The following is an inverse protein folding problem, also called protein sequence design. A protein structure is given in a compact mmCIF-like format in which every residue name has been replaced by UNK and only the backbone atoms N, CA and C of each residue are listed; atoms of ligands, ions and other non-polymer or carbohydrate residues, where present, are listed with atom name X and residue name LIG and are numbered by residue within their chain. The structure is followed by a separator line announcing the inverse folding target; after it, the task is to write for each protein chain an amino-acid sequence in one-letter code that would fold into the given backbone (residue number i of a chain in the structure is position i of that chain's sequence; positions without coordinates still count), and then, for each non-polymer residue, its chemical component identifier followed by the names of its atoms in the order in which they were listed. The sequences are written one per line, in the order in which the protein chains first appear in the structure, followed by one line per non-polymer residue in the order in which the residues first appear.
data_IF_063735429903
#
_entry.id   IF_063735429903
#
_cell.length_a   1.000
_cell.length_b   1.000
_cell.length_c   1.000
_cell.angle_alpha   90.00
_cell.angle_beta   90.00
_cell.angle_gamma   90.00
#
_symmetry.space_group_name_H-M   'P 1'
#
loop_
_entity.id
_entity.type
_entity.pdbx_description
1 polymer ?
#
# COMPACT_ATOMS: atom_id res chain seq x y z
N UNK A 1 -25.52 -31.50 3.64
CA UNK A 1 -24.98 -30.43 4.34
C UNK A 1 -24.17 -30.30 5.67
N UNK A 2 -22.89 -30.36 6.00
CA UNK A 2 -22.12 -30.04 7.27
C UNK A 2 -22.83 -29.34 8.21
N UNK A 3 -23.15 -29.84 9.34
CA UNK A 3 -23.61 -29.37 10.64
C UNK A 3 -22.36 -28.08 10.84
N UNK A 4 -22.53 -27.00 11.04
CA UNK A 4 -21.24 -26.21 11.32
C UNK A 4 -21.05 -26.75 12.78
N UNK A 5 -19.90 -26.80 12.96
CA UNK A 5 -19.27 -27.38 14.14
C UNK A 5 -20.30 -25.50 15.69
N UNK A 6 -20.37 -25.67 16.45
CA UNK A 6 -20.47 -24.76 17.28
C UNK A 6 -19.79 -23.16 17.52
N UNK A 7 -20.22 -22.59 17.62
CA UNK A 7 -19.23 -21.32 18.13
C UNK A 7 -18.15 -22.20 19.36
N UNK A 8 -17.07 -21.28 19.08
CA UNK A 8 -16.37 -21.83 20.65
C UNK A 8 -16.08 -20.42 20.98
N UNK A 9 -15.79 -20.31 22.72
CA UNK A 9 -15.68 -19.04 23.85
C UNK A 9 -14.67 -19.41 23.61
N UNK A 10 -13.30 -18.55 23.45
CA UNK A 10 -12.02 -18.54 24.04
C UNK A 10 -12.44 -17.30 25.22
N UNK A 11 -11.37 -17.87 26.36
CA UNK A 11 -11.35 -16.83 27.33
C UNK A 11 -9.79 -16.53 27.00
N UNK A 12 -9.23 -14.88 26.70
CA UNK A 12 -8.47 -14.59 26.70
C UNK A 12 -7.68 -13.33 27.45
N UNK A 13 -7.06 -13.63 28.13
CA UNK A 13 -6.56 -12.55 29.16
C UNK A 13 -8.05 -11.92 30.00
N UNK A 14 -8.88 -12.83 30.54
CA UNK A 14 -10.23 -12.34 31.05
C UNK A 14 -11.10 -11.58 30.21
N UNK A 15 -10.65 -11.84 28.46
CA UNK A 15 -12.23 -11.28 27.66
C UNK A 15 -12.69 -12.33 27.07
N UNK A 16 -13.72 -12.42 26.68
CA UNK A 16 -14.93 -13.78 26.00
C UNK A 16 -14.80 -13.46 24.95
N UNK A 17 -14.28 -13.70 23.78
CA UNK A 17 -14.35 -13.99 22.61
C UNK A 17 -14.75 -15.25 21.80
N UNK A 18 -16.01 -15.03 21.09
CA UNK A 18 -17.04 -16.03 20.66
C UNK A 18 -16.63 -16.07 19.26
N UNK A 19 -15.89 -17.47 18.84
CA UNK A 19 -15.22 -17.74 17.41
C UNK A 19 -16.57 -18.57 16.88
N UNK A 20 -16.64 -17.97 15.48
CA UNK A 20 -18.05 -18.32 15.10
C UNK A 20 -17.47 -19.02 13.56
N UNK A 21 -18.29 -20.06 13.39
CA UNK A 21 -18.07 -21.06 12.48
C UNK A 21 -16.40 -21.73 12.43
N UNK A 22 -16.23 -21.84 13.58
CA UNK A 22 -14.66 -22.25 13.84
C UNK A 22 -14.35 -23.40 12.80
N UNK A 23 -14.66 -24.87 12.17
CA UNK A 23 -14.49 -25.39 11.21
C UNK A 23 -14.36 -24.85 9.98
N UNK A 24 -14.30 -23.31 9.75
CA UNK A 24 -14.66 -23.25 8.44
C UNK A 24 -13.35 -23.40 7.36
N UNK A 25 -13.10 -23.77 6.26
CA UNK A 25 -11.78 -23.56 5.53
C UNK A 25 -11.66 -22.16 5.54
N UNK A 26 -10.56 -21.43 5.45
CA UNK A 26 -9.81 -20.13 5.01
C UNK A 26 -8.78 -20.46 4.11
N UNK A 27 -8.03 -21.83 4.38
CA UNK A 27 -6.62 -22.16 3.68
C UNK A 27 -7.12 -23.53 3.01
N UNK A 28 -7.41 -23.48 1.88
CA UNK A 28 -7.94 -24.66 1.57
C UNK A 28 -6.94 -25.54 1.10
N UNK A 29 -5.84 -25.56 0.42
CA UNK A 29 -4.79 -26.40 0.29
C UNK A 29 -3.93 -26.91 1.32
N UNK A 30 -3.82 -26.64 2.43
CA UNK A 30 -3.20 -26.58 3.71
C UNK A 30 -4.46 -26.88 5.02
N UNK A 31 -5.51 -26.77 4.15
CA UNK A 31 -6.77 -27.41 5.28
C UNK A 31 -7.13 -26.34 6.41
N UNK A 32 -6.80 -25.24 6.81
CA UNK A 32 -6.23 -24.66 7.70
C UNK A 32 -7.67 -23.97 7.86
N UNK A 33 -8.21 -23.91 9.04
CA UNK A 33 -9.85 -23.39 9.71
C UNK A 33 -9.64 -22.43 9.76
N UNK A 34 -10.65 -21.17 10.44
CA UNK A 34 -11.25 -20.40 11.49
C UNK A 34 -10.04 -20.24 11.92
N UNK A 35 -10.71 -21.07 13.03
CA UNK A 35 -10.28 -21.53 14.56
C UNK A 35 -8.28 -21.37 14.26
N UNK A 36 -7.91 -22.25 13.65
CA UNK A 36 -6.42 -22.36 13.40
C UNK A 36 -6.15 -21.13 12.97
N UNK A 37 -6.37 -20.21 12.52
CA UNK A 37 -6.07 -18.70 12.15
C UNK A 37 -6.48 -17.90 13.45
N UNK A 38 -7.29 -17.42 14.45
CA UNK A 38 -7.49 -17.27 15.36
C UNK A 38 -6.27 -17.93 16.31
N UNK A 39 -6.19 -18.95 16.04
CA UNK A 39 -4.72 -19.85 17.41
C UNK A 39 -3.48 -19.34 16.86
N UNK A 40 -3.46 -19.38 15.59
CA UNK A 40 -1.83 -18.43 14.70
C UNK A 40 -1.92 -16.95 15.15
N UNK A 41 -3.06 -16.03 15.69
CA UNK A 41 -2.76 -14.92 15.49
C UNK A 41 -2.64 -14.51 17.22
N UNK A 42 -3.38 -15.71 18.02
CA UNK A 42 -2.99 -15.53 19.47
C UNK A 42 -1.30 -15.99 19.66
N UNK A 43 -0.63 -17.18 19.05
CA UNK A 43 0.70 -17.56 19.36
C UNK A 43 1.69 -16.28 18.57
N UNK A 44 1.19 -15.77 17.63
CA UNK A 44 2.01 -14.17 17.77
C UNK A 44 1.42 -13.15 18.08
N UNK A 45 1.05 -12.97 18.75
CA UNK A 45 0.08 -11.81 19.51
C UNK A 45 1.13 -10.67 19.96
N UNK A 46 2.18 -10.76 20.54
CA UNK A 46 3.73 -10.06 20.66
C UNK A 46 3.75 -9.17 20.43
N UNK A 47 3.89 -10.19 18.52
CA UNK A 47 4.78 -9.38 17.20
C UNK A 47 3.91 -8.68 16.92
N UNK A 48 2.84 -8.93 16.53
CA UNK A 48 1.79 -8.30 15.97
C UNK A 48 1.42 -7.12 16.31
N UNK A 49 1.18 -6.96 17.75
CA UNK A 49 0.81 -6.06 18.21
C UNK A 49 1.76 -4.84 18.44
N UNK A 50 3.14 -5.53 18.57
CA UNK A 50 4.30 -4.47 18.26
C UNK A 50 4.21 -3.37 17.38
N UNK A 51 3.96 -4.20 15.92
CA UNK A 51 3.31 -3.40 14.65
C UNK A 51 2.34 -2.60 14.67
N UNK A 52 1.14 -3.41 14.87
CA UNK A 52 -0.04 -2.76 14.67
C UNK A 52 -1.15 -2.34 15.69
N UNK A 53 -0.80 -2.82 17.03
CA UNK A 53 -1.60 -2.21 18.12
C UNK A 53 -1.81 -1.08 18.89
N UNK A 54 -2.65 -0.61 19.06
CA UNK A 54 -2.98 1.24 19.42
C UNK A 54 -2.81 1.94 18.03
N UNK A 55 -3.46 1.40 17.25
CA UNK A 55 -3.27 2.18 15.97
C UNK A 55 -4.98 2.08 15.08
N UNK A 56 -5.84 2.93 14.65
CA UNK A 56 -6.82 2.79 13.93
C UNK A 56 -6.42 2.00 12.76
N UNK A 57 -6.98 1.25 12.55
CA UNK A 57 -6.82 -0.31 11.10
C UNK A 57 -7.82 -0.52 10.52
N UNK A 58 -7.49 0.22 9.06
CA UNK A 58 -8.49 -0.84 7.81
C UNK A 58 -8.40 -2.34 8.17
N UNK A 59 -9.45 -3.37 8.47
CA UNK A 59 -9.85 -4.55 8.20
C UNK A 59 -10.00 -4.83 6.31
N UNK A 60 -9.25 -6.09 6.47
CA UNK A 60 -9.17 -6.87 4.99
C UNK A 60 -9.75 -8.11 5.32
N UNK A 61 -10.71 -8.01 5.11
CA UNK A 61 -11.94 -9.30 5.57
C UNK A 61 -11.82 -10.47 4.18
N UNK A 62 -11.57 -11.81 4.57
CA UNK A 62 -11.59 -12.70 3.90
C UNK A 62 -12.66 -14.06 4.59
N UNK A 63 -13.96 -13.22 4.34
CA UNK A 63 -14.90 -14.18 5.04
C UNK A 63 -15.41 -15.39 4.71
N UNK A 64 -15.02 -15.05 3.33
CA UNK A 64 -15.24 -16.70 2.34
C UNK A 64 -14.02 -17.76 2.08
N UNK A 65 -12.84 -17.37 3.13
CA UNK A 65 -11.71 -17.60 2.79
C UNK A 65 -10.93 -17.16 1.62
N UNK A 66 -9.44 -17.55 0.96
CA UNK A 66 -9.03 -16.77 0.49
C UNK A 66 -8.96 -16.86 -0.85
N UNK A 67 -9.41 -17.72 -1.42
CA UNK A 67 -9.71 -18.55 -2.71
C UNK A 67 -11.22 -17.57 -2.98
N UNK A 68 -11.69 -16.40 -2.52
CA UNK A 68 -12.63 -15.23 -2.74
C UNK A 68 -12.11 -14.03 -2.60
N UNK A 69 -12.49 -12.79 -3.13
CA UNK A 69 -12.52 -12.00 -3.32
C UNK A 69 -12.72 -11.62 -1.45
N UNK A 70 -11.26 -10.76 -1.21
CA UNK A 70 -11.27 -9.73 -0.05
C UNK A 70 -12.72 -8.23 -0.14
N UNK A 71 -12.86 -8.08 1.47
CA UNK A 71 -13.19 -6.91 1.22
C UNK A 71 -12.79 -5.95 2.41
N UNK A 72 -12.37 -4.57 1.91
CA UNK A 72 -11.95 -3.80 2.90
C UNK A 72 -13.43 -2.99 3.60
N UNK A 73 -13.10 -2.74 5.15
CA UNK A 73 -13.84 -2.59 6.21
C UNK A 73 -12.87 -1.08 6.82
N UNK A 74 -13.20 -0.17 6.78
CA UNK A 74 -12.69 0.78 7.18
C UNK A 74 -13.74 1.33 8.64
N UNK A 75 -14.90 0.83 8.44
CA UNK A 75 -15.96 1.40 9.85
C UNK A 75 -15.75 -0.12 10.40
N UNK A 76 -15.42 0.67 11.92
CA UNK A 76 -15.81 -0.68 12.86
C UNK A 76 -16.81 -0.97 12.88
N UNK A 77 -17.60 -2.52 13.29
CA UNK A 77 -19.12 -3.01 13.39
C UNK A 77 -19.40 -2.16 14.61
N UNK A 78 -20.71 -2.07 14.31
CA UNK A 78 -21.89 -1.00 15.65
C UNK A 78 -21.47 -2.15 16.95
N UNK A 79 -21.10 -3.26 16.70
CA UNK A 79 -21.79 -4.37 17.74
C UNK A 79 -20.35 -4.52 18.23
N UNK A 80 -19.09 -4.53 18.42
CA UNK A 80 -18.19 -4.60 18.61
C UNK A 80 -17.97 -4.64 20.22
N UNK A 81 -17.02 -5.63 20.35
CA UNK A 81 -16.80 -5.91 21.95
C UNK A 81 -16.78 -4.40 22.64
N UNK A 82 -16.77 -4.26 24.52
CA UNK A 82 -16.63 -3.08 24.77
C UNK A 82 -14.60 -3.24 24.96
N UNK A 83 -13.76 -4.14 24.85
CA UNK A 83 -12.63 -4.35 24.63
C UNK A 83 -11.92 -3.70 23.32
N UNK A 84 -12.35 -3.36 22.09
CA UNK A 84 -11.95 -2.89 21.05
C UNK A 84 -12.43 -1.87 20.98
N UNK A 85 -11.17 -0.76 21.24
CA UNK A 85 -10.77 1.02 21.26
C UNK A 85 -11.52 1.00 20.07
N UNK A 86 -11.68 2.46 19.26
CA UNK A 86 -12.10 2.98 18.11
C UNK A 86 -11.34 4.93 17.99
N UNK A 87 -11.17 4.86 16.82
CA UNK A 87 -10.64 6.27 16.69
C UNK A 87 -11.31 6.63 15.68
N UNK A 88 -11.85 7.98 15.18
CA UNK A 88 -12.39 8.61 13.95
C UNK A 88 -11.43 9.33 13.33
N UNK A 89 -10.64 8.96 12.17
CA UNK A 89 -10.41 9.44 11.08
C UNK A 89 -11.34 10.49 10.23
N UNK A 90 -10.95 11.79 10.21
CA UNK A 90 -11.38 12.78 9.17
C UNK A 90 -10.32 12.59 8.33
N UNK A 91 -11.13 12.72 7.07
CA UNK A 91 -10.93 12.56 5.66
C UNK A 91 -10.71 14.25 4.66
N UNK A 92 -10.23 14.46 3.77
CA UNK A 92 -9.89 16.33 3.37
C UNK A 92 -11.33 16.35 2.65
N UNK A 93 -11.89 15.57 1.98
CA UNK A 93 -13.08 15.39 1.67
C UNK A 93 -14.48 15.34 2.60
N UNK A 94 -14.12 15.66 3.76
CA UNK A 94 -15.47 15.77 4.54
C UNK A 94 -15.85 14.46 5.37
N UNK A 95 -15.74 13.55 4.58
CA UNK A 95 -16.35 12.29 5.67
C UNK A 95 -15.28 11.93 6.28
N UNK A 96 -15.45 11.02 7.54
CA UNK A 96 -14.95 10.51 8.17
C UNK A 96 -15.44 8.94 8.40
N UNK A 97 -14.35 8.16 9.49
CA UNK A 97 -14.28 6.77 9.61
C UNK A 97 -14.05 6.12 10.75
N UNK A 98 -15.03 5.64 11.70
CA UNK A 98 -14.56 5.40 12.96
C UNK A 98 -13.93 3.87 13.19
N UNK A 99 -12.63 3.59 13.37
CA UNK A 99 -11.92 2.53 12.83
C UNK A 99 -11.35 1.67 14.06
N UNK A 100 -11.64 0.56 13.80
CA UNK A 100 -10.98 -0.23 14.65
C UNK A 100 -9.56 -0.16 15.61
N UNK A 101 -9.50 -0.12 16.69
CA UNK A 101 -8.01 0.14 17.64
C UNK A 101 -7.79 -0.98 18.34
N UNK A 102 -7.09 -2.18 18.30
CA UNK A 102 -6.48 -3.75 18.75
C UNK A 102 -5.67 -3.30 19.54
N UNK A 103 -5.45 -3.58 20.87
CA UNK A 103 -4.42 -3.44 21.75
C UNK A 103 -3.73 -4.78 22.08
N UNK A 104 -4.71 -5.73 22.35
CA UNK A 104 -4.33 -6.86 23.35
C UNK A 104 -4.69 -8.07 21.91
N UNK A 105 -4.27 -9.03 23.16
CA UNK A 105 -4.37 -10.81 22.06
C UNK A 105 -5.84 -10.74 21.77
N UNK A 106 -7.21 -10.41 22.81
CA UNK A 106 -8.34 -10.61 22.35
C UNK A 106 -8.61 -10.12 20.98
N UNK A 107 -8.37 -8.75 21.37
CA UNK A 107 -8.62 -7.79 19.75
C UNK A 107 -8.19 -8.30 18.54
N UNK A 108 -7.30 -8.89 18.77
CA UNK A 108 -6.29 -9.64 17.52
C UNK A 108 -7.31 -10.86 17.27
N UNK A 109 -7.33 -11.78 18.52
CA UNK A 109 -8.49 -13.15 18.31
C UNK A 109 -9.88 -12.09 17.69
N UNK A 110 -10.39 -11.24 18.37
CA UNK A 110 -11.70 -11.00 17.64
C UNK A 110 -11.38 -10.32 15.99
N UNK A 111 -10.44 -9.91 15.47
CA UNK A 111 -10.81 -9.35 14.02
C UNK A 111 -10.32 -10.49 13.62
N UNK A 112 -9.41 -11.50 13.84
CA UNK A 112 -9.24 -12.97 13.08
C UNK A 112 -10.50 -13.59 12.45
N UNK A 113 -11.65 -13.40 13.94
CA UNK A 113 -12.75 -14.36 14.13
C UNK A 113 -13.26 -13.51 12.92
N UNK A 114 -13.48 -12.08 12.88
CA UNK A 114 -14.05 -11.58 11.35
C UNK A 114 -14.03 -12.03 10.28
N UNK A 115 -12.59 -12.37 10.00
CA UNK A 115 -11.85 -12.77 8.83
C UNK A 115 -11.04 -12.22 8.48
N UNK A 116 -10.32 -10.92 9.61
CA UNK A 116 -9.38 -10.20 9.33
C UNK A 116 -8.00 -11.48 8.75
N UNK A 117 -6.94 -11.29 7.50
CA UNK A 117 -6.08 -11.68 7.55
C UNK A 117 -5.16 -10.76 7.37
N UNK A 118 -5.13 -9.86 7.26
CA UNK A 118 -4.04 -8.44 6.80
C UNK A 118 -4.25 -7.20 7.33
N UNK A 119 -3.66 -7.18 8.23
CA UNK A 119 -3.71 -6.26 9.10
C UNK A 119 -3.47 -4.82 8.61
N UNK A 120 -4.01 -3.80 8.46
CA UNK A 120 -3.32 -2.27 7.77
C UNK A 120 -3.36 -1.58 8.56
N UNK A 121 -2.99 -1.16 9.63
CA UNK A 121 -2.99 0.10 10.68
C UNK A 121 -1.75 1.45 9.84
N UNK A 122 -2.45 2.22 10.23
CA UNK A 122 -2.16 3.68 9.77
C UNK A 122 -1.02 3.73 10.52
N UNK A 123 -0.01 4.84 9.90
CA UNK A 123 1.14 5.49 10.78
C UNK A 123 1.09 5.93 11.98
N UNK A 124 -0.19 6.17 12.74
CA UNK A 124 -0.70 6.89 13.39
C UNK A 124 -0.90 6.14 14.92
N UNK A 125 -0.76 7.06 16.23
CA UNK A 125 -1.44 6.22 17.40
C UNK A 125 -2.69 6.46 17.58
N UNK A 126 -3.59 6.01 18.12
CA UNK A 126 -4.96 6.03 18.46
C UNK A 126 -5.01 7.31 18.98
N UNK A 127 -4.43 8.39 19.79
CA UNK A 127 -4.11 9.15 20.63
C UNK A 127 -3.83 10.56 19.99
N UNK A 128 -3.08 10.33 18.79
CA UNK A 128 -2.55 11.12 18.45
C UNK A 128 -2.45 11.19 16.51
N UNK A 129 -4.18 11.42 16.03
CA UNK A 129 -4.15 11.20 14.39
C UNK A 129 -3.45 11.85 13.61
N UNK A 130 -2.91 13.14 14.06
CA UNK A 130 -2.20 14.53 13.15
C UNK A 130 -1.06 13.71 12.55
N UNK A 131 -0.46 13.53 13.54
CA UNK A 131 1.34 13.42 13.46
C UNK A 131 1.64 11.59 14.05
N UNK A 132 2.67 11.45 12.91
CA UNK A 132 3.01 10.08 12.65
C UNK A 132 3.54 9.19 13.18
N UNK A 133 3.94 8.22 14.13
CA UNK A 133 5.36 7.64 14.56
C UNK A 133 5.86 6.53 13.87
N UNK A 134 5.85 6.94 12.24
CA UNK A 134 6.23 6.04 11.70
C UNK A 134 6.58 6.42 10.34
N UNK A 135 7.62 6.49 9.55
CA UNK A 135 8.06 6.72 8.20
C UNK A 135 7.91 4.96 7.49
N UNK A 136 7.55 5.18 6.69
CA UNK A 136 7.41 3.83 6.19
C UNK A 136 8.19 4.07 4.54
N UNK A 137 9.21 3.17 4.23
CA UNK A 137 9.55 3.03 3.08
C UNK A 137 9.05 1.62 2.86
N UNK A 138 8.69 2.01 1.30
CA UNK A 138 8.22 0.57 0.66
C UNK A 138 8.92 -0.11 -1.08
N UNK A 139 9.57 -1.23 -0.73
CA UNK A 139 10.13 -1.27 -1.92
C UNK A 139 9.46 -2.68 -2.48
N UNK A 140 8.75 -2.30 -3.85
CA UNK A 140 8.16 -2.87 -4.46
C UNK A 140 8.79 -3.31 -5.99
N UNK A 141 9.03 -4.51 -5.89
CA UNK A 141 9.55 -4.85 -7.21
C UNK A 141 8.54 -5.24 -8.59
N UNK A 142 8.97 -4.45 -9.40
CA UNK A 142 8.65 -4.62 -10.80
C UNK A 142 9.05 -5.98 -11.35
N UNK A 143 8.03 -6.15 -12.24
CA UNK A 143 8.36 -7.19 -13.01
C UNK A 143 9.27 -7.86 -13.63
N UNK A 144 10.20 -8.79 -12.89
CA UNK A 144 11.37 -9.43 -13.60
C UNK A 144 12.80 -8.95 -12.79
N UNK A 145 12.47 -8.32 -11.57
CA UNK A 145 13.16 -8.28 -10.70
C UNK A 145 13.35 -8.98 -9.72
N UNK A 146 14.68 -9.85 -9.17
CA UNK A 146 15.55 -10.71 -8.66
C UNK A 146 15.08 -10.18 -6.80
N UNK A 147 14.78 -10.88 -6.05
CA UNK A 147 14.83 -10.76 -5.17
C UNK A 147 16.02 -10.12 -4.13
N UNK A 148 17.53 -10.68 -5.18
CA UNK A 148 18.75 -9.98 -4.32
C UNK A 148 18.65 -8.76 -4.33
N UNK A 149 18.10 -8.26 -5.56
CA UNK A 149 18.15 -7.00 -5.81
C UNK A 149 17.29 -6.36 -5.28
N UNK A 150 16.64 -6.36 -4.14
CA UNK A 150 15.27 -6.01 -3.30
C UNK A 150 16.26 -5.98 -1.82
N UNK A 151 17.01 -6.87 -1.86
CA UNK A 151 18.02 -6.93 -0.65
C UNK A 151 18.91 -5.74 -0.79
N UNK A 152 19.62 -5.77 -1.94
CA UNK A 152 20.57 -4.58 -2.60
C UNK A 152 19.67 -3.64 -1.85
N UNK A 153 18.81 -2.85 -2.52
CA UNK A 153 18.01 -1.37 -2.32
C UNK A 153 17.45 -1.66 -0.81
N UNK A 154 17.46 -2.31 -0.58
CA UNK A 154 17.28 -2.11 1.32
C UNK A 154 18.06 -2.18 2.16
N UNK A 155 19.58 -3.00 1.57
CA UNK A 155 20.75 -2.08 1.97
C UNK A 155 21.05 -1.20 2.08
N UNK A 156 21.02 -0.34 0.71
CA UNK A 156 21.16 1.13 0.14
C UNK A 156 20.10 1.95 1.27
N UNK A 157 18.86 1.51 1.14
CA UNK A 157 17.97 2.76 2.20
C UNK A 157 18.36 2.51 3.44
N UNK A 158 18.90 1.64 4.04
CA UNK A 158 19.72 1.33 5.37
C UNK A 158 20.75 2.23 5.62
N UNK A 159 21.72 2.03 4.57
CA UNK A 159 23.20 3.23 4.72
C UNK A 159 22.17 5.01 4.44
N UNK A 160 21.38 5.09 3.70
CA UNK A 160 20.94 6.79 3.98
C UNK A 160 20.19 7.02 5.24
N UNK A 161 19.35 5.92 5.68
CA UNK A 161 19.23 5.97 6.94
C UNK A 161 20.25 6.08 7.72
N UNK A 162 20.86 5.52 8.22
CA UNK A 162 21.68 5.56 9.06
C UNK A 162 23.19 6.88 8.54
N UNK A 163 22.82 7.81 7.73
CA UNK A 163 23.51 8.69 8.11
C UNK A 163 22.94 9.98 8.23
N UNK A 164 21.43 9.69 8.55
CA UNK A 164 20.42 10.78 9.35
C UNK A 164 20.21 10.00 10.52
N UNK A 165 20.90 9.42 11.23
CA UNK A 165 20.87 8.28 12.59
C UNK A 165 19.58 7.96 12.84
N UNK A 166 19.06 7.41 11.43
CA UNK A 166 17.91 6.66 11.76
C UNK A 166 17.96 5.13 11.33
N UNK A 167 16.96 4.51 12.11
CA UNK A 167 17.35 3.50 12.28
C UNK A 167 15.77 2.47 11.62
N UNK A 168 16.17 1.74 10.41
CA UNK A 168 15.19 0.59 9.86
C UNK A 168 14.67 -0.48 10.12
N UNK A 169 13.41 -0.70 10.47
CA UNK A 169 13.36 -2.25 10.83
C UNK A 169 12.36 -3.25 9.95
N UNK A 170 13.60 -3.84 8.58
CA UNK A 170 12.92 -4.09 8.02
C UNK A 170 11.55 -5.27 7.86
N UNK A 171 10.87 -5.71 7.04
CA UNK A 171 9.98 -6.85 7.17
C UNK A 171 9.56 -7.47 5.76
N UNK A 172 9.35 -8.47 5.39
CA UNK A 172 8.70 -8.72 3.67
C UNK A 172 7.74 -8.33 3.93
N UNK A 173 7.12 -7.64 2.71
CA UNK A 173 5.16 -7.26 2.64
C UNK A 173 4.36 -8.59 2.55
N UNK A 174 4.80 -10.08 2.32
CA UNK A 174 4.02 -10.98 2.23
C UNK A 174 3.36 -11.24 0.91
N UNK A 175 3.64 -10.20 0.20
CA UNK A 175 3.57 -10.41 -1.40
C UNK A 175 4.96 -10.73 -2.05
N UNK A 176 5.59 -9.45 -3.31
CA UNK A 176 6.58 -9.58 -3.58
C UNK A 176 8.08 -8.94 -3.19
N UNK A 177 7.24 -7.27 -1.93
CA UNK A 177 8.35 -6.71 -1.83
C UNK A 177 8.59 -6.71 -0.18
N UNK A 178 9.37 -5.38 0.39
CA UNK A 178 9.95 -5.39 1.44
C UNK A 178 8.92 -3.95 1.90
N UNK A 179 9.13 -3.89 2.87
CA UNK A 179 9.06 -2.68 4.14
C UNK A 179 10.13 -2.22 4.92
N UNK A 180 9.91 -1.10 4.96
CA UNK A 180 11.30 -0.82 6.22
C UNK A 180 10.33 0.40 6.64
N UNK A 181 10.29 -0.11 8.37
CA UNK A 181 9.50 1.08 9.00
C UNK A 181 10.42 1.49 9.56
N UNK A 182 10.47 3.08 9.69
CA UNK A 182 11.44 3.89 10.72
C UNK A 182 10.12 4.45 12.22
N UNK A 183 11.10 4.18 13.41
CA UNK A 183 10.36 4.85 14.40
C UNK A 183 10.50 6.30 14.34
N UNK A 184 9.65 7.26 14.37
CA UNK A 184 10.12 8.71 14.86
C UNK A 184 9.31 9.08 15.33
N UNK A 185 9.59 10.53 16.54
CA UNK A 185 9.13 11.13 17.22
C UNK A 185 7.35 11.86 16.63
N UNK A 186 6.55 11.51 17.03
CA UNK A 186 4.84 12.06 16.73
C UNK A 186 4.76 13.24 16.81
N UNK A 187 5.57 14.00 16.04
CA UNK A 187 6.18 15.47 16.11
C UNK A 187 5.45 16.33 14.68
N UNK A 188 5.85 15.48 13.78
CA UNK A 188 5.22 15.86 12.28
C UNK A 188 3.64 15.58 11.51
N UNK A 189 3.42 16.45 10.59
CA UNK A 189 2.68 16.49 9.72
C UNK A 189 2.32 15.63 9.07
N UNK A 190 1.49 14.21 8.53
CA UNK A 190 1.71 13.61 7.25
C UNK A 190 2.45 14.48 6.13
N UNK A 191 2.34 15.68 5.99
CA UNK A 191 2.79 16.78 4.47
C UNK A 191 4.35 16.36 4.59
N UNK A 192 4.62 16.96 5.98
CA UNK A 192 6.41 17.36 6.39
C UNK A 192 7.02 15.45 6.21
N UNK A 193 5.98 14.72 6.79
CA UNK A 193 6.58 13.13 7.17
C UNK A 193 6.87 12.84 5.17
N UNK A 194 5.57 12.96 4.34
CA UNK A 194 5.55 12.72 3.11
C UNK A 194 6.89 12.83 2.30
N UNK A 195 7.44 14.94 2.97
CA UNK A 195 8.00 15.34 1.92
C UNK A 195 9.92 14.49 2.33
N UNK A 196 9.72 14.25 3.56
CA UNK A 196 10.89 13.50 4.00
C UNK A 196 10.82 11.96 3.80
N UNK A 197 9.85 11.38 2.91
CA UNK A 197 9.70 9.88 2.77
C UNK A 197 10.10 10.16 0.96
N UNK A 198 10.15 11.05 0.33
CA UNK A 198 10.37 11.29 -0.72
C UNK A 198 12.06 12.00 -1.08
N UNK A 199 12.10 12.82 -0.72
CA UNK A 199 13.72 12.73 -0.07
C UNK A 199 14.61 11.72 0.07
N UNK A 200 14.41 11.23 0.83
CA UNK A 200 15.02 9.80 1.38
C UNK A 200 14.83 8.62 0.07
N UNK A 201 13.60 8.45 -0.85
CA UNK A 201 13.91 7.87 -1.81
C UNK A 201 14.81 8.75 -3.22
N UNK A 202 14.51 9.60 -2.94
CA UNK A 202 15.30 10.26 -4.25
C UNK A 202 16.98 9.75 -3.70
N UNK A 203 17.51 9.34 -2.32
CA UNK A 203 18.56 9.35 -2.58
C UNK A 203 19.11 8.18 -2.65
N UNK A 204 18.04 7.81 -2.26
CA UNK A 204 18.16 5.57 -2.58
C UNK A 204 18.33 5.39 -3.93
N UNK A 205 17.84 6.49 -4.85
CA UNK A 205 17.74 5.82 -6.44
C UNK A 205 18.54 6.81 -6.71
N UNK A 206 19.86 7.84 -5.98
CA UNK A 206 20.52 8.16 -6.67
C UNK A 206 22.23 7.53 -6.24
N UNK A 207 21.96 6.91 -5.54
CA UNK A 207 23.19 5.63 -4.71
C UNK A 207 22.89 4.06 -5.61
N UNK A 208 21.64 3.86 -5.61
CA UNK A 208 21.31 2.92 -6.36
C UNK A 208 20.95 2.38 -8.29
N UNK A 209 21.77 3.59 -8.82
CA UNK A 209 21.75 4.12 -10.13
C UNK A 209 21.35 2.47 -11.49
N UNK A 210 20.34 2.59 -11.49
CA UNK A 210 19.82 1.17 -12.11
C UNK A 210 19.14 -0.07 -11.25
N UNK A 211 18.89 0.39 -10.43
CA UNK A 211 18.74 -0.72 -9.35
C UNK A 211 17.26 -0.32 -8.48
N UNK A 212 16.83 1.21 -8.46
CA UNK A 212 15.75 1.59 -7.28
C UNK A 212 15.04 2.82 -8.48
N UNK A 213 14.13 3.09 -8.84
CA UNK A 213 13.62 4.49 -9.23
C UNK A 213 12.75 5.01 -7.95
N UNK A 214 12.51 5.95 -7.53
CA UNK A 214 11.24 7.01 -6.93
C UNK A 214 10.62 7.96 -8.50
N UNK A 215 10.51 7.27 -9.23
CA UNK A 215 9.50 8.18 -10.34
C UNK A 215 8.62 7.86 -10.49
N UNK A 216 7.22 8.43 -10.33
CA UNK A 216 5.92 7.88 -9.67
C UNK A 216 5.14 7.65 -11.10
N UNK A 217 4.54 6.47 -11.02
CA UNK A 217 3.21 6.29 -12.23
C UNK A 217 2.29 7.54 -12.14
N UNK A 218 2.14 8.44 -11.10
CA UNK A 218 1.07 9.45 -10.98
C UNK A 218 1.38 10.56 -11.85
N UNK A 219 3.25 10.82 -11.88
CA UNK A 219 3.75 11.98 -12.18
C UNK A 219 3.46 11.34 -14.45
N UNK A 220 3.36 10.22 -14.76
CA UNK A 220 2.61 10.41 -16.05
C UNK A 220 0.93 10.46 -15.91
N UNK A 221 0.23 10.14 -15.43
CA UNK A 221 -1.02 10.28 -15.14
C UNK A 221 -0.85 12.07 -14.88
N UNK A 222 -0.05 12.80 -14.42
CA UNK A 222 -0.39 14.14 -13.66
C UNK A 222 -0.60 15.01 -15.45
N UNK A 223 1.02 14.34 -16.25
CA UNK A 223 1.34 15.28 -17.50
C UNK A 223 -0.27 14.55 -18.09
N UNK A 224 -0.53 13.66 -18.35
CA UNK A 224 -1.57 13.49 -19.11
C UNK A 224 -2.66 13.93 -19.03
N UNK A 225 -3.15 14.69 -17.59
CA UNK A 225 -4.35 15.26 -17.27
C UNK A 225 -4.11 16.53 -17.46
N UNK A 226 -2.79 17.32 -17.28
CA UNK A 226 -2.10 18.58 -18.05
C UNK A 226 -2.49 18.63 -19.10
N UNK A 227 -1.88 17.73 -20.57
CA UNK A 227 -2.04 17.74 -21.92
C UNK A 227 -3.85 17.75 -22.24
N UNK A 228 -4.72 17.16 -21.49
CA UNK A 228 -5.88 17.13 -21.49
C UNK A 228 -6.48 18.62 -21.24
N UNK A 229 -6.14 19.53 -20.04
CA UNK A 229 -6.42 20.71 -19.97
C UNK A 229 -6.07 21.64 -20.91
N UNK A 230 -5.05 20.95 -21.55
CA UNK A 230 -4.63 22.56 -22.47
C UNK A 230 -4.80 22.08 -23.78
N UNK A 231 -5.27 20.79 -23.88
CA UNK A 231 -6.46 20.51 -25.58
C UNK A 231 -7.65 20.04 -24.84
N UNK A 232 -8.89 21.12 -25.02
CA UNK A 232 -10.13 20.14 -24.51
C UNK A 232 -10.72 19.34 -25.56
N UNK A 233 -10.98 20.35 -26.71
CA UNK A 233 -11.46 19.41 -27.59
C UNK A 233 -10.70 18.16 -28.44
N UNK A 234 -9.58 17.99 -28.43
CA UNK A 234 -8.83 16.93 -28.99
C UNK A 234 -9.21 15.94 -28.02
N UNK A 235 -9.16 16.49 -26.22
CA UNK A 235 -9.65 15.18 -25.65
C UNK A 235 -10.71 14.82 -25.54
N UNK A 236 -12.05 15.06 -25.23
CA UNK A 236 -13.28 15.28 -25.89
C UNK A 236 -13.52 14.02 -26.65
N UNK A 237 -12.74 14.32 -27.66
CA UNK A 237 -12.58 13.08 -28.90
C UNK A 237 -12.17 12.02 -28.53
N UNK A 238 -11.22 11.87 -28.21
CA UNK A 238 -10.48 10.46 -27.27
C UNK A 238 -11.18 9.40 -27.05
N UNK A 239 -11.16 8.05 -27.97
CA UNK A 239 -11.48 6.90 -26.89
C UNK A 239 -10.24 6.87 -25.81
N UNK A 240 -10.92 5.47 -25.16
CA UNK A 240 -10.03 4.64 -24.31
C UNK A 240 -9.11 4.34 -24.44
N UNK A 241 -9.21 3.67 -26.05
CA UNK A 241 -8.15 3.17 -26.72
C UNK A 241 -6.64 3.82 -26.92
N UNK A 242 -7.42 5.26 -27.17
CA UNK A 242 -6.42 6.53 -27.77
C UNK A 242 -5.82 6.31 -26.71
N UNK A 243 -5.83 6.42 -25.38
CA UNK A 243 -4.82 6.97 -24.44
C UNK A 243 -4.30 5.30 -23.44
N UNK A 244 -2.59 5.41 -23.92
CA UNK A 244 -1.49 4.34 -24.11
C UNK A 244 -0.49 5.08 -22.62
N UNK A 245 -0.76 4.30 -21.92
CA UNK A 245 0.71 4.67 -20.87
C UNK A 245 1.15 3.58 -20.18
N UNK A 246 2.35 3.25 -21.59
CA UNK A 246 3.26 1.96 -21.49
C UNK A 246 4.68 2.07 -20.35
N UNK A 247 4.50 1.32 -19.31
CA UNK A 247 5.62 1.12 -18.72
C UNK A 247 6.70 0.46 -20.05
N UNK A 248 7.96 1.61 -19.85
CA UNK A 248 9.39 1.67 -21.07
C UNK A 248 10.44 1.28 -20.44
N UNK A 249 10.86 0.18 -20.27
CA UNK A 249 11.94 -0.57 -20.33
C UNK A 249 13.73 0.48 -20.50
N UNK A 250 13.87 0.99 -20.39
CA UNK A 250 15.57 1.78 -20.43
C UNK A 250 16.55 0.37 -20.87
N UNK A 251 17.59 1.49 -20.63
CA UNK A 251 18.77 -0.04 -20.23
C UNK A 251 18.69 0.06 -19.12
N UNK A 252 18.58 0.77 -17.95
CA UNK A 252 18.91 1.46 -16.65
C UNK A 252 17.63 1.59 -16.02
N UNK A 253 16.91 2.10 -16.72
CA UNK A 253 15.45 2.55 -16.06
C UNK A 253 14.35 2.10 -16.28
N UNK A 254 13.22 2.48 -15.55
CA UNK A 254 11.49 1.95 -16.33
C UNK A 254 11.06 3.57 -16.04
N UNK A 255 10.55 3.87 -17.37
CA UNK A 255 9.83 5.31 -17.43
C UNK A 255 8.74 4.63 -18.11
N UNK A 256 7.54 5.81 -17.47
CA UNK A 256 6.28 6.06 -18.51
C UNK A 256 5.85 6.67 -19.66
N UNK A 257 5.76 6.06 -20.64
CA UNK A 257 5.40 6.76 -22.04
C UNK A 257 3.68 6.77 -21.79
N UNK A 258 3.01 8.16 -21.86
CA UNK A 258 1.94 8.36 -22.23
C UNK A 258 1.75 8.75 -23.70
N UNK A 259 1.05 8.04 -24.57
CA UNK A 259 0.75 8.18 -25.73
C UNK A 259 -0.59 8.55 -25.87
N UNK A 260 -0.82 9.60 -26.53
CA UNK A 260 -2.14 10.16 -26.97
C UNK A 260 -2.36 9.85 -28.43
N UNK A 261 -3.11 8.47 -29.02
CA UNK A 261 -3.48 8.43 -30.64
C UNK A 261 -4.17 9.44 -30.94
N UNK A 262 -4.53 10.09 -31.29
CA UNK A 262 -5.46 11.11 -32.01
C UNK A 262 -5.94 10.80 -33.35
N UNK A 263 -6.45 9.39 -33.61
CA UNK A 263 -7.37 8.71 -34.83
C UNK A 263 -8.14 9.14 -34.70
N UNK A 264 -9.19 9.45 -33.60
CA UNK A 264 -10.46 9.34 -33.52
C UNK A 264 -10.78 11.08 -33.19
N UNK A 265 -9.59 11.96 -33.18
CA UNK A 265 -9.51 13.25 -33.12
C UNK A 265 -9.51 14.02 -34.34
N UNK A 266 -10.81 14.85 -34.78
CA UNK A 266 -10.92 15.44 -36.72
C UNK A 266 -9.93 16.27 -36.44
N UNK A 267 -8.89 16.23 -37.33
CA UNK A 267 -7.58 16.56 -38.66
C UNK A 267 -7.67 18.00 -37.85
N UNK A 268 -8.90 18.70 -38.44
CA UNK A 268 -8.38 19.88 -37.68
C UNK A 268 -8.44 20.43 -36.16
N UNK A 269 -8.69 19.29 -35.34
CA UNK A 269 -8.86 19.77 -33.92
C UNK A 269 -7.09 18.92 -33.19
N UNK A 270 -6.55 18.36 -34.27
CA UNK A 270 -5.26 17.70 -33.93
C UNK A 270 -4.22 18.19 -33.04
N UNK A 271 -3.50 18.48 -31.61
CA UNK A 271 -2.49 19.90 -31.89
C UNK A 271 -1.61 19.20 -32.32
N UNK A 272 -0.78 20.13 -32.42
CA UNK A 272 0.67 20.07 -33.05
C UNK A 272 1.63 19.41 -32.20
N UNK A 273 2.57 18.21 -32.48
CA UNK A 273 3.80 17.56 -31.44
C UNK A 273 4.36 18.71 -30.78
N UNK A 274 4.10 19.18 -29.44
CA UNK A 274 4.24 19.56 -28.28
C UNK A 274 6.12 19.27 -28.02
N UNK A 275 6.78 19.48 -26.95
CA UNK A 275 7.78 19.20 -26.78
C UNK A 275 7.35 18.28 -25.52
N UNK A 276 8.49 17.38 -24.89
CA UNK A 276 7.67 16.44 -23.66
C UNK A 276 8.05 17.22 -22.64
N UNK A 277 6.47 17.14 -22.29
CA UNK A 277 5.88 17.53 -20.44
C UNK A 277 6.97 17.38 -19.76
N UNK A 278 7.69 16.04 -19.73
CA UNK A 278 8.71 15.52 -18.45
C UNK A 278 10.38 15.87 -18.68
N UNK A 279 11.23 15.79 -17.91
CA UNK A 279 12.10 16.58 -17.45
C UNK A 279 13.29 15.20 -18.44
N UNK A 280 13.19 14.15 -19.04
CA UNK A 280 14.06 13.40 -19.51
C UNK A 280 13.55 12.93 -21.14
N UNK A 281 14.23 13.26 -21.81
CA UNK A 281 14.10 12.67 -23.10
C UNK A 281 15.48 11.62 -23.89
N UNK A 282 14.96 10.21 -23.68
CA UNK A 282 15.61 8.88 -23.53
C UNK A 282 16.81 8.98 -24.98
N UNK A 283 16.11 9.76 -26.17
CA UNK A 283 16.80 9.86 -27.25
C UNK A 283 17.57 11.49 -27.39
N UNK A 284 17.36 11.96 -26.55
CA UNK A 284 18.45 13.54 -26.51
C UNK A 284 20.24 13.01 -26.51
N UNK A 285 20.05 13.76 -27.84
CA UNK A 285 21.58 13.38 -28.45
C UNK A 285 21.97 11.89 -28.96
N UNK A 286 20.96 11.69 -29.68
CA UNK A 286 20.68 10.24 -30.85
C UNK A 286 20.11 10.92 -31.76
N UNK A 287 21.26 10.69 -33.13
CA UNK A 287 20.94 11.02 -34.37
C UNK A 287 20.34 9.83 -34.78
N UNK A 288 19.04 10.02 -35.74
CA UNK A 288 18.65 8.95 -36.29
C UNK A 288 18.48 9.04 -38.02
N UNK A 289 19.34 8.20 -38.57
CA UNK A 289 19.68 8.56 -39.97
C UNK A 289 17.57 8.18 -40.75
N UNK A 290 17.92 8.97 -41.06
CA UNK A 290 16.58 9.73 -42.54
C UNK A 290 15.96 10.73 -41.90
N UNK A 291 15.93 11.40 -41.64
CA UNK A 291 15.32 13.11 -41.48
C UNK A 291 15.93 13.99 -41.90
#
# INVERSE_FOLDING_TARGET
MASSAPAEILDIDGHEVRVSNPSKVVFPEPGLTKLDIVRYYLAVADGALRGAGGRPMVLKRFVKGIGAEAFFQKRVPENHPDFIDTATLRYASGTSAEEAVVRDAAGLAWIANLGCLDLNPHPVRAEDLEHPDELRIDLDPMPGVAWEQIVDVAMIAGEVLADHGLVGWPKTSGSRGLHILVRIEPRWTFRELRAAAEALAREVEARAPGLATARWWKEALEALERWRAEHPAAAAALHPADELIDGMRGSSSLWYRVRVNLQHVPEEERPEQGPLLGDYDPWAGRAFPGR
#
